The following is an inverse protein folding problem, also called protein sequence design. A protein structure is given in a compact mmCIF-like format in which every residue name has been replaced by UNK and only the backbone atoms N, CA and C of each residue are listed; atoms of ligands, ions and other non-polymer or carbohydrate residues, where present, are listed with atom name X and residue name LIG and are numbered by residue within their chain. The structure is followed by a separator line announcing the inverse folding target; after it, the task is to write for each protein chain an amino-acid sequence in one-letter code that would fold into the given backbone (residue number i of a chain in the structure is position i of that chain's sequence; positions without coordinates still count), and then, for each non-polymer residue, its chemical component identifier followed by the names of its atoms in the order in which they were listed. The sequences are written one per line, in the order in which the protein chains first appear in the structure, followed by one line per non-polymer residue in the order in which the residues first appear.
data_IF_533644275842
#
_entry.id   IF_533644275842
#
_cell.length_a   1.000
_cell.length_b   1.000
_cell.length_c   1.000
_cell.angle_alpha   90.00
_cell.angle_beta   90.00
_cell.angle_gamma   90.00
#
_symmetry.space_group_name_H-M   'P 1'
#
loop_
_entity.id
_entity.type
_entity.pdbx_description
1 polymer ?
#
# COMPACT_ATOMS: atom_id res chain seq x y z
N UNK A 1 -7.05 6.64 -9.68
CA UNK A 1 -7.45 5.86 -8.88
C UNK A 1 -8.26 4.59 -9.48
N UNK A 2 -9.47 4.80 -9.75
CA UNK A 2 -10.20 3.79 -10.38
C UNK A 2 -9.65 3.68 -11.76
N UNK A 3 -9.30 4.50 -12.49
CA UNK A 3 -8.69 3.83 -13.53
C UNK A 3 -7.21 2.88 -13.54
N UNK A 4 -6.37 2.86 -12.51
CA UNK A 4 -5.39 2.00 -12.20
C UNK A 4 -5.83 0.80 -11.63
N UNK A 5 -6.84 0.90 -10.61
CA UNK A 5 -7.06 -0.25 -10.36
C UNK A 5 -7.72 -1.15 -10.77
N UNK A 6 -8.83 -0.83 -12.03
CA UNK A 6 -9.27 -1.40 -13.16
C UNK A 6 -8.31 -1.88 -14.35
N UNK A 7 -7.39 -1.22 -14.90
CA UNK A 7 -6.08 -1.64 -15.75
C UNK A 7 -5.54 -2.85 -14.86
N UNK A 8 -4.76 -3.10 -13.15
CA UNK A 8 -4.65 -4.14 -12.73
C UNK A 8 -5.41 -5.18 -12.87
N UNK A 9 -6.69 -5.20 -12.61
CA UNK A 9 -7.27 -6.04 -12.91
C UNK A 9 -7.60 -6.79 -14.01
N UNK A 10 -7.98 -5.97 -15.02
CA UNK A 10 -7.75 -5.98 -16.22
C UNK A 10 -6.25 -7.30 -16.98
N UNK A 11 -5.16 -6.44 -16.70
CA UNK A 11 -4.11 -7.27 -16.44
C UNK A 11 -3.81 -8.56 -16.18
N UNK A 12 -4.19 -8.54 -14.73
CA UNK A 12 -4.43 -9.77 -14.31
C UNK A 12 -5.59 -11.18 -14.88
N UNK A 13 -6.62 -10.50 -15.30
CA UNK A 13 -7.52 -10.91 -16.10
C UNK A 13 -7.29 -12.18 -17.34
N UNK A 14 -6.03 -10.96 -18.14
CA UNK A 14 -5.17 -11.45 -19.50
C UNK A 14 -4.32 -12.65 -19.11
N UNK A 15 -3.50 -12.48 -17.86
CA UNK A 15 -2.58 -13.67 -17.55
C UNK A 15 -3.42 -14.78 -17.19
N UNK A 16 -4.36 -14.79 -16.50
CA UNK A 16 -5.29 -16.01 -16.29
C UNK A 16 -6.44 -16.48 -17.23
N UNK A 17 -6.77 -15.68 -18.63
CA UNK A 17 -6.99 -16.09 -19.33
C UNK A 17 -6.90 -16.75 -20.53
N UNK A 18 -5.13 -16.69 -21.20
CA UNK A 18 -4.11 -16.59 -22.30
C UNK A 18 -3.49 -18.24 -20.72
N UNK A 19 -3.72 -18.87 -19.91
CA UNK A 19 -3.58 -20.50 -19.89
C UNK A 19 -4.90 -20.83 -19.22
N UNK A 20 -6.59 -20.41 -19.00
CA UNK A 20 -7.12 -20.92 -18.20
C UNK A 20 -7.45 -22.11 -18.67
N UNK A 21 -7.10 -22.68 -20.15
CA UNK A 21 -7.52 -23.88 -20.37
C UNK A 21 -6.62 -24.91 -19.65
N UNK A 22 -5.62 -24.58 -19.33
CA UNK A 22 -4.40 -25.80 -18.56
C UNK A 22 -5.03 -25.76 -16.72
N UNK A 23 -5.60 -24.40 -16.91
CA UNK A 23 -6.18 -24.38 -15.31
C UNK A 23 -7.74 -25.20 -15.14
N UNK A 24 -8.26 -25.11 -15.77
CA UNK A 24 -9.50 -26.31 -15.92
C UNK A 24 -9.08 -27.47 -15.97
N UNK A 25 -8.47 -28.13 -17.07
CA UNK A 25 -7.71 -29.20 -16.49
C UNK A 25 -7.02 -29.62 -15.61
N UNK A 26 -6.22 -28.92 -14.91
CA UNK A 26 -5.88 -28.98 -13.40
C UNK A 26 -6.94 -29.36 -12.39
N UNK A 27 -8.01 -28.59 -12.23
CA UNK A 27 -9.40 -28.87 -11.39
C UNK A 27 -9.89 -29.96 -11.57
N UNK A 28 -9.51 -30.34 -13.24
CA UNK A 28 -10.74 -31.73 -13.48
C UNK A 28 -10.05 -33.11 -12.90
N UNK A 29 -8.63 -32.88 -12.77
CA UNK A 29 -7.74 -34.15 -12.15
C UNK A 29 -7.29 -33.67 -10.90
N UNK A 30 -7.28 -32.45 -10.43
CA UNK A 30 -6.61 -32.32 -9.34
C UNK A 30 -7.35 -31.36 -8.36
N UNK A 31 -8.75 -31.18 -8.18
CA UNK A 31 -9.71 -31.01 -7.45
C UNK A 31 -9.60 -29.48 -7.18
N UNK A 32 -10.01 -28.60 -6.65
CA UNK A 32 -10.02 -27.56 -5.85
C UNK A 32 -8.20 -27.11 -5.75
N UNK A 33 -7.60 -27.82 -5.08
CA UNK A 33 -6.10 -27.77 -4.78
C UNK A 33 -5.58 -27.61 -6.32
N UNK A 34 -5.97 -27.68 -7.57
CA UNK A 34 -5.39 -27.90 -8.70
C UNK A 34 -5.89 -26.17 -9.45
N UNK A 35 -6.88 -25.62 -8.79
CA UNK A 35 -6.90 -24.08 -9.16
C UNK A 35 -5.67 -23.27 -8.25
N UNK A 36 -5.60 -23.67 -7.24
CA UNK A 36 -4.81 -22.71 -6.56
C UNK A 36 -3.53 -23.02 -6.99
N UNK A 37 -2.74 -24.12 -7.15
CA UNK A 37 -1.90 -24.88 -8.18
C UNK A 37 -1.52 -24.04 -9.10
N UNK A 38 -2.52 -24.01 -9.64
CA UNK A 38 -1.78 -22.81 -11.27
C UNK A 38 -2.15 -21.58 -11.16
N UNK A 39 -3.17 -21.01 -10.41
CA UNK A 39 -3.28 -19.51 -9.82
C UNK A 39 -1.48 -19.50 -9.32
N UNK A 40 -1.15 -19.79 -8.63
CA UNK A 40 0.06 -19.81 -8.00
C UNK A 40 1.26 -19.57 -8.80
N UNK A 41 1.39 -20.58 -9.93
CA UNK A 41 2.32 -20.37 -10.76
C UNK A 41 2.26 -19.73 -11.86
N UNK A 42 0.87 -18.91 -12.20
CA UNK A 42 0.61 -18.12 -12.89
C UNK A 42 1.49 -16.75 -12.29
N UNK A 43 1.09 -16.76 -11.24
CA UNK A 43 1.34 -15.42 -10.34
C UNK A 43 2.45 -15.02 -9.87
N UNK A 44 3.11 -16.37 -9.53
CA UNK A 44 4.26 -16.58 -8.73
C UNK A 44 5.46 -15.41 -9.28
N UNK A 45 5.84 -14.77 -10.43
CA UNK A 45 6.47 -14.06 -10.90
C UNK A 45 5.82 -12.37 -10.19
N UNK A 46 5.36 -12.43 -9.73
CA UNK A 46 4.39 -11.43 -9.25
C UNK A 46 4.68 -10.95 -7.47
N UNK A 47 5.72 -12.44 -7.10
CA UNK A 47 6.11 -12.15 -5.61
C UNK A 47 4.42 -13.04 -4.98
N UNK A 48 3.70 -13.37 -5.66
CA UNK A 48 2.63 -14.27 -4.52
C UNK A 48 2.78 -15.13 -3.74
N UNK A 49 2.72 -15.05 -2.41
CA UNK A 49 2.56 -16.43 -2.08
C UNK A 49 1.48 -17.44 -2.11
N UNK A 50 1.80 -18.91 -1.91
CA UNK A 50 0.29 -19.88 -2.20
C UNK A 50 -0.91 -19.67 -1.21
N UNK A 51 -0.37 -19.05 0.18
CA UNK A 51 -1.10 -18.80 0.92
C UNK A 51 -2.13 -17.32 0.81
N UNK A 52 -1.64 -17.01 0.05
CA UNK A 52 -2.15 -14.87 -0.42
C UNK A 52 -2.87 -15.41 -2.06
N UNK A 53 -2.36 -16.57 -2.24
CA UNK A 53 -3.40 -16.92 -3.46
C UNK A 53 -4.79 -17.61 -2.94
N UNK A 54 -4.96 -18.63 -2.03
CA UNK A 54 -5.48 -19.52 -1.08
C UNK A 54 -6.59 -18.47 -0.79
N UNK A 55 -6.26 -17.54 0.16
CA UNK A 55 -7.21 -16.59 0.63
C UNK A 55 -7.69 -16.14 -0.38
N UNK A 56 -7.03 -15.00 -1.14
CA UNK A 56 -8.04 -14.68 -2.52
C UNK A 56 -9.04 -15.49 -3.71
N UNK A 57 -8.40 -16.76 -3.53
CA UNK A 57 -9.36 -17.56 -3.91
C UNK A 57 -10.44 -17.78 -2.80
N UNK A 58 -10.36 -18.27 -1.56
CA UNK A 58 -11.65 -17.93 -1.10
C UNK A 58 -12.38 -17.09 -0.55
N UNK A 59 -12.10 -15.46 -0.76
CA UNK A 59 -12.64 -14.14 -0.95
C UNK A 59 -13.52 -14.61 -2.44
N UNK A 60 -12.97 -14.43 -3.21
CA UNK A 60 -13.54 -14.68 -4.32
C UNK A 60 -15.02 -15.45 -4.63
N UNK A 61 -14.77 -17.10 -3.72
CA UNK A 61 -15.83 -17.96 -3.30
C UNK A 61 -17.05 -17.32 -2.95
N UNK A 62 -16.70 -17.11 -1.62
CA UNK A 62 -17.15 -16.30 -0.51
C UNK A 62 -18.37 -15.12 -0.85
N UNK A 63 -18.28 -14.42 -2.12
CA UNK A 63 -18.35 -13.04 -2.29
C UNK A 63 -19.04 -13.33 -3.65
N UNK A 64 -18.81 -14.41 -4.56
CA UNK A 64 -19.38 -15.34 -5.66
C UNK A 64 -20.86 -16.21 -5.30
N UNK A 65 -22.01 -16.07 -5.62
CA UNK A 65 -22.74 -17.18 -5.78
C UNK A 65 -22.49 -18.35 -6.93
N UNK A 66 -21.63 -18.58 -7.52
CA UNK A 66 -21.42 -18.70 -8.75
C UNK A 66 -21.00 -20.14 -8.49
N UNK A 67 -22.41 -21.31 -8.43
CA UNK A 67 -21.75 -22.57 -8.30
C UNK A 67 -21.38 -23.05 -9.44
N UNK A 68 -21.07 -22.57 -10.51
CA UNK A 68 -20.94 -23.19 -12.00
C UNK A 68 -19.16 -23.66 -11.39
N UNK A 69 -18.62 -25.13 -11.91
CA UNK A 69 -17.46 -25.12 -12.32
C UNK A 69 -16.35 -24.17 -12.98
N UNK A 70 -15.11 -24.21 -12.68
CA UNK A 70 -14.02 -23.41 -13.50
C UNK A 70 -14.25 -23.55 -14.66
N UNK A 71 -14.77 -24.81 -15.15
CA UNK A 71 -14.89 -24.92 -17.10
C UNK A 71 -15.51 -24.36 -17.87
N UNK A 72 -16.82 -23.75 -16.93
CA UNK A 72 -18.22 -23.69 -17.26
C UNK A 72 -18.09 -21.28 -17.10
N UNK A 73 -16.73 -21.01 -16.74
CA UNK A 73 -16.95 -19.63 -15.98
C UNK A 73 -16.37 -18.91 -17.12
N UNK A 74 -17.62 -17.73 -16.90
CA UNK A 74 -17.26 -17.16 -18.35
C UNK A 74 -16.36 -15.64 -18.21
N UNK A 75 -16.02 -14.40 -19.08
CA UNK A 75 -15.35 -13.90 -18.73
C UNK A 75 -15.25 -12.64 -17.25
N UNK A 76 -16.40 -12.66 -16.78
CA UNK A 76 -16.96 -12.21 -16.36
C UNK A 76 -16.92 -12.47 -14.91
N UNK A 77 -16.87 -13.75 -14.43
CA UNK A 77 -16.60 -15.04 -12.88
C UNK A 77 -15.11 -14.63 -13.37
N UNK A 78 -13.93 -14.65 -14.26
CA UNK A 78 -12.94 -14.28 -14.24
C UNK A 78 -12.50 -13.23 -14.06
N UNK A 79 -12.94 -12.32 -14.39
CA UNK A 79 -12.66 -10.86 -13.69
C UNK A 79 -13.00 -10.66 -12.09
N UNK A 80 -14.28 -11.05 -11.89
CA UNK A 80 -14.49 -11.06 -10.29
C UNK A 80 -13.29 -11.33 -9.51
N UNK A 81 -12.61 -13.01 -10.23
CA UNK A 81 -11.12 -13.93 -9.43
C UNK A 81 -10.62 -13.30 -9.43
N UNK A 82 -9.76 -12.23 -11.02
CA UNK A 82 -8.75 -11.89 -11.02
C UNK A 82 -9.22 -10.00 -10.26
N UNK A 83 -9.90 -9.46 -9.64
CA UNK A 83 -10.29 -8.23 -8.65
C UNK A 83 -9.83 -9.42 -7.21
N UNK A 84 -10.63 -10.00 -6.70
CA UNK A 84 -10.47 -10.85 -5.84
C UNK A 84 -8.84 -10.92 -5.49
N UNK A 85 -8.06 -11.45 -6.31
CA UNK A 85 -6.76 -11.48 -6.69
C UNK A 85 -5.98 -11.09 -6.25
N UNK A 86 -6.47 -9.54 -7.04
CA UNK A 86 -5.76 -8.56 -7.20
C UNK A 86 -5.62 -7.44 -5.49
N UNK A 87 -7.08 -7.93 -5.52
CA UNK A 87 -7.08 -6.89 -3.98
C UNK A 87 -6.23 -7.69 -2.77
N UNK A 88 -6.25 -9.22 -2.55
CA UNK A 88 -5.16 -9.89 -1.71
C UNK A 88 -3.30 -9.91 -1.90
N UNK A 89 -3.64 -9.48 -3.09
CA UNK A 89 -1.74 -9.44 -3.82
C UNK A 89 -1.29 -8.46 -3.77
N UNK A 90 -1.79 -7.55 -4.14
CA UNK A 90 -1.10 -5.74 -4.34
C UNK A 90 -2.05 -4.75 -4.27
N UNK A 91 -2.94 -4.58 -2.60
CA UNK A 91 -3.11 -3.89 -1.69
C UNK A 91 -2.50 -2.63 -2.50
N UNK A 92 -3.39 -1.45 -2.34
CA UNK A 92 -3.24 -0.12 -3.36
C UNK A 92 -3.08 1.14 -1.85
N UNK A 93 -1.31 1.28 -1.24
CA UNK A 93 -2.10 2.67 -0.14
C UNK A 93 -1.90 3.60 -1.38
N UNK A 94 -2.48 4.89 -0.57
CA UNK A 94 -2.24 6.40 -1.28
C UNK A 94 -1.91 7.11 -0.25
N UNK A 95 -0.84 7.75 -1.40
CA UNK A 95 -0.05 9.06 -0.06
C UNK A 95 -1.12 10.19 -1.04
N UNK A 96 -2.08 10.90 0.01
CA UNK A 96 -2.36 11.98 -0.22
C UNK A 96 -1.73 13.16 0.21
N UNK A 97 -1.09 13.52 -1.32
CA UNK A 97 -0.20 14.45 -0.88
C UNK A 97 -0.38 15.87 -0.94
N UNK A 98 -0.28 16.90 -0.56
CA UNK A 98 -0.80 18.15 -0.34
C UNK A 98 -1.46 18.03 1.11
N UNK A 99 -1.65 17.40 1.38
CA UNK A 99 -2.51 17.84 2.92
C UNK A 99 -2.87 18.71 3.10
N UNK A 100 -1.96 19.28 3.60
CA UNK A 100 -1.60 20.54 4.02
C UNK A 100 -2.63 21.79 3.54
N UNK A 101 -2.68 21.70 2.51
CA UNK A 101 -3.65 22.40 1.20
C UNK A 101 -4.77 21.84 1.08
N UNK A 102 -5.48 21.03 2.03
CA UNK A 102 -7.25 20.45 1.52
C UNK A 102 -7.66 20.19 2.53
N UNK A 103 -8.92 20.39 2.79
CA UNK A 103 -9.49 19.73 4.42
C UNK A 103 -9.28 18.43 4.73
N UNK A 104 -9.29 18.10 5.88
CA UNK A 104 -9.06 16.32 6.21
C UNK A 104 -9.91 15.35 5.77
N UNK A 105 -10.93 16.19 5.61
CA UNK A 105 -12.75 15.70 5.40
C UNK A 105 -13.16 15.44 3.92
N UNK A 106 -11.93 15.47 3.25
CA UNK A 106 -11.99 15.36 1.84
C UNK A 106 -11.40 13.93 1.45
N UNK A 107 -10.86 13.38 1.72
CA UNK A 107 -10.00 12.32 2.19
C UNK A 107 -11.08 10.93 2.08
N UNK A 108 -11.91 11.09 3.44
CA UNK A 108 -12.94 10.25 3.94
C UNK A 108 -13.67 9.94 2.86
N UNK A 109 -14.31 10.74 1.96
CA UNK A 109 -15.03 10.44 0.45
C UNK A 109 -14.69 9.49 -0.17
N UNK A 110 -13.53 9.66 -0.12
CA UNK A 110 -12.66 8.42 -1.41
C UNK A 110 -12.63 7.18 -1.18
N UNK A 111 -13.58 6.45 -2.00
CA UNK A 111 -13.87 5.35 -2.02
C UNK A 111 -12.94 4.43 -2.68
N UNK A 112 -12.14 3.83 -2.11
CA UNK A 112 -11.05 2.91 -2.34
C UNK A 112 -10.53 1.96 -1.23
N UNK A 113 -10.53 0.45 -2.33
CA UNK A 113 -9.97 -0.30 -1.16
C UNK A 113 -8.62 -0.33 -0.81
N UNK A 114 -8.12 0.27 0.26
CA UNK A 114 -6.88 0.94 0.59
C UNK A 114 -6.73 1.80 1.35
N UNK A 115 -5.52 1.80 2.20
CA UNK A 115 -5.01 2.98 3.30
C UNK A 115 -4.90 4.18 2.27
N UNK A 116 -5.65 5.36 2.75
CA UNK A 116 -5.58 6.46 2.61
C UNK A 116 -4.61 7.27 3.43
N UNK A 117 -3.54 7.69 3.25
CA UNK A 117 -2.69 8.52 4.35
C UNK A 117 -2.33 9.93 3.72
N UNK A 118 -3.16 10.79 4.49
CA UNK A 118 -2.47 12.31 4.13
C UNK A 118 -0.97 12.48 4.19
N UNK A 119 -0.30 13.47 3.52
CA UNK A 119 1.31 13.34 3.01
C UNK A 119 1.35 14.75 3.01
N UNK A 120 2.41 15.67 3.27
CA UNK A 120 2.87 16.82 3.07
C UNK A 120 4.65 16.27 3.00
N UNK A 121 4.95 16.04 1.71
CA UNK A 121 6.03 15.30 1.26
C UNK A 121 6.80 16.65 1.29
N UNK A 122 7.05 17.93 1.02
CA UNK A 122 7.43 19.16 0.30
C UNK A 122 8.20 19.67 1.61
N UNK A 123 6.98 19.60 2.80
CA UNK A 123 7.41 19.59 4.21
C UNK A 123 7.88 18.63 5.03
N UNK A 124 8.15 17.33 4.70
CA UNK A 124 8.98 16.42 4.85
C UNK A 124 10.68 16.76 4.46
N UNK A 125 10.23 17.04 3.79
CA UNK A 125 11.76 17.71 2.47
C UNK A 125 12.15 18.64 3.36
N UNK A 126 11.45 19.70 3.57
CA UNK A 126 12.10 20.86 4.41
C UNK A 126 12.61 20.87 5.51
N UNK A 127 11.70 19.83 6.45
CA UNK A 127 12.47 19.93 7.48
C UNK A 127 13.19 18.84 7.74
N UNK A 128 13.51 17.72 6.99
CA UNK A 128 15.12 16.78 7.06
C UNK A 128 16.02 17.76 6.28
N UNK A 129 16.23 18.97 5.44
CA UNK A 129 16.85 19.71 4.92
C UNK A 129 17.95 20.71 6.41
N UNK A 130 16.69 21.57 6.72
CA UNK A 130 16.73 22.33 8.16
C UNK A 130 17.29 21.38 8.95
N UNK A 131 17.12 19.72 9.23
CA UNK A 131 17.78 19.38 10.69
C UNK A 131 19.36 18.89 10.13
N UNK A 132 19.50 18.78 8.60
CA UNK A 132 20.61 18.43 8.04
C UNK A 132 21.90 19.33 8.35
N UNK A 133 20.74 20.75 8.19
CA UNK A 133 21.52 22.07 8.18
C UNK A 133 22.03 22.54 9.57
N UNK A 134 21.66 21.90 10.36
CA UNK A 134 21.75 21.88 12.00
C UNK A 134 20.86 23.14 12.51
N UNK A 135 19.79 23.63 11.75
CA UNK A 135 19.05 24.52 12.19
C UNK A 135 17.52 24.20 13.24
N UNK A 136 17.29 22.73 12.87
CA UNK A 136 16.52 22.36 14.09
C UNK A 136 16.95 21.00 13.98
N UNK A 137 16.10 20.52 14.84
CA UNK A 137 16.35 18.61 15.80
C UNK A 137 15.05 17.90 15.16
N UNK A 138 15.00 17.16 13.78
CA UNK A 138 13.31 16.46 13.44
C UNK A 138 13.56 14.99 13.34
N UNK A 139 12.88 14.18 13.98
CA UNK A 139 12.81 12.97 13.64
C UNK A 139 11.20 12.84 12.96
N UNK A 140 11.88 11.92 11.81
CA UNK A 140 10.86 11.44 10.37
C UNK A 140 9.77 11.06 11.45
N UNK A 141 8.47 11.08 11.07
CA UNK A 141 7.13 10.53 11.70
C UNK A 141 7.09 11.56 13.00
N UNK A 142 7.68 12.27 13.54
CA UNK A 142 7.04 13.50 14.67
C UNK A 142 6.20 14.48 14.51
N UNK A 143 5.70 14.64 15.01
CA UNK A 143 4.63 15.82 15.66
C UNK A 143 5.21 17.21 15.61
N UNK A 144 6.60 17.36 15.86
CA UNK A 144 7.44 18.28 16.70
C UNK A 144 8.52 18.52 16.75
N UNK A 145 9.27 19.55 16.00
CA UNK A 145 10.65 19.45 15.96
C UNK A 145 11.06 20.66 17.34
N UNK A 146 12.48 20.73 17.53
CA UNK A 146 13.12 22.05 18.48
C UNK A 146 13.54 22.76 17.18
N UNK A 147 13.79 23.91 17.67
CA UNK A 147 14.91 24.46 17.04
C UNK A 147 16.04 24.71 17.70
N UNK A 148 17.18 24.01 17.04
CA UNK A 148 18.68 24.36 17.75
C UNK A 148 19.56 25.97 17.49
N UNK A 149 19.13 26.57 16.96
CA UNK A 149 19.95 27.54 16.28
C UNK A 149 18.92 29.16 15.83
N UNK A 150 18.82 29.29 16.76
CA UNK A 150 17.19 30.39 16.58
C UNK A 150 18.19 31.46 16.28
N UNK A 151 19.34 32.13 16.32
CA UNK A 151 19.90 33.32 16.28
C UNK A 151 20.54 33.77 15.32
N UNK A 152 20.62 32.22 14.25
CA UNK A 152 21.29 32.07 12.99
C UNK A 152 19.83 32.25 12.02
N UNK A 153 18.81 32.42 12.28
CA UNK A 153 17.71 32.09 11.89
C UNK A 153 16.97 33.96 11.34
N UNK A 154 17.27 33.93 9.72
CA UNK A 154 16.35 35.21 9.66
C UNK A 154 14.71 35.46 9.86
N UNK A 155 14.26 36.30 9.90
CA UNK A 155 12.97 35.84 10.24
C UNK A 155 11.95 35.22 8.96
N UNK A 156 12.21 35.71 8.26
CA UNK A 156 11.45 34.50 7.23
C UNK A 156 11.26 33.16 7.87
N UNK A 157 12.41 32.92 7.93
CA UNK A 157 13.14 31.52 8.22
C UNK A 157 12.03 30.96 9.53
N UNK A 158 12.18 31.67 10.94
CA UNK A 158 11.45 31.56 11.94
C UNK A 158 10.03 31.72 11.87
N UNK A 159 9.03 32.75 10.27
CA UNK A 159 7.88 32.33 10.10
C UNK A 159 7.63 31.62 9.69
N UNK A 160 8.32 30.71 8.58
CA UNK A 160 8.20 29.67 8.15
C UNK A 160 8.08 28.18 8.61
N UNK A 161 9.08 28.12 10.00
CA UNK A 161 9.33 27.41 10.97
C UNK A 161 8.23 27.07 11.93
N UNK A 162 8.03 28.21 11.86
CA UNK A 162 6.45 28.49 12.99
C UNK A 162 5.43 28.23 12.39
N UNK A 163 5.53 28.33 10.78
CA UNK A 163 3.91 27.36 10.41
C UNK A 163 3.84 26.13 9.97
N UNK A 164 5.13 25.82 9.92
CA UNK A 164 5.46 24.76 9.55
C UNK A 164 5.38 23.45 11.44
N UNK A 165 5.61 23.85 12.12
CA UNK A 165 5.25 23.21 13.67
C UNK A 165 3.63 23.60 13.71
N UNK A 166 3.14 24.78 13.52
CA UNK A 166 1.58 24.29 13.92
C UNK A 166 0.96 23.30 12.73
N UNK A 167 1.33 23.69 11.57
CA UNK A 167 0.79 22.51 10.45
C UNK A 167 1.17 21.08 11.29
N UNK A 168 2.49 20.62 11.60
CA UNK A 168 3.08 19.30 12.32
C UNK A 168 1.85 19.23 13.23
N UNK A 169 1.64 20.12 14.27
CA UNK A 169 1.10 19.81 15.62
C UNK A 169 -0.94 19.46 14.99
N UNK A 170 -1.09 20.01 14.10
CA UNK A 170 -2.59 19.42 13.71
C UNK A 170 -2.35 18.62 12.96
N UNK A 171 -1.70 18.14 12.25
CA UNK A 171 -1.67 16.86 11.82
C UNK A 171 -1.10 15.33 12.13
N UNK A 172 -0.17 15.80 13.16
CA UNK A 172 0.23 14.40 13.41
C UNK A 172 1.95 13.97 13.08
N UNK A 173 1.78 14.51 12.12
CA UNK A 173 2.86 13.95 11.42
C UNK A 173 2.51 14.73 10.16
N UNK A 174 3.94 14.01 9.05
CA UNK A 174 3.75 14.56 7.73
C UNK A 174 3.64 13.38 6.88
N UNK A 175 2.39 12.44 7.58
CA UNK A 175 2.15 11.22 6.82
C UNK A 175 3.29 10.47 6.45
N UNK A 176 4.52 10.91 5.76
CA UNK A 176 5.32 10.19 5.02
C UNK A 176 6.09 8.53 5.97
N UNK A 177 6.56 9.02 6.48
CA UNK A 177 6.97 7.90 7.35
C UNK A 177 5.79 6.77 7.51
N UNK A 178 4.74 7.01 8.19
CA UNK A 178 3.93 6.46 8.06
C UNK A 178 3.03 5.64 7.00
N UNK A 179 3.39 6.04 5.69
CA UNK A 179 3.46 5.20 4.43
C UNK A 179 4.52 3.98 4.14
N UNK A 180 5.24 4.54 4.76
CA UNK A 180 6.56 3.49 4.34
C UNK A 180 5.77 2.35 5.52
N UNK A 181 5.57 2.78 6.75
CA UNK A 181 5.79 2.00 7.80
C UNK A 181 4.62 1.09 7.96
N UNK A 182 3.10 1.52 7.49
CA UNK A 182 2.27 0.45 6.76
C UNK A 182 2.70 -0.27 5.77
N UNK A 183 3.40 0.16 4.73
CA UNK A 183 3.91 -0.87 3.89
C UNK A 183 4.55 -1.71 4.35
N UNK A 184 5.61 -1.12 4.76
CA UNK A 184 6.84 -2.61 5.28
C UNK A 184 6.06 -3.68 6.63
N UNK A 185 5.51 -2.79 7.73
CA UNK A 185 5.33 -3.60 8.71
C UNK A 185 3.88 -4.38 8.45
N UNK A 186 2.90 -3.59 7.58
CA UNK A 186 1.58 -4.24 8.05
C UNK A 186 1.23 -4.73 6.49
N UNK A 187 1.21 -4.41 5.51
CA UNK A 187 1.32 -5.07 4.23
C UNK A 187 2.32 -6.19 4.22
N UNK A 188 3.46 -6.18 4.20
CA UNK A 188 4.90 -6.55 3.76
C UNK A 188 5.22 -7.85 5.02
N UNK A 189 4.96 -7.33 6.04
CA UNK A 189 5.15 -8.15 7.34
C UNK A 189 6.94 -8.45 7.83
N UNK A 190 7.20 -7.14 7.39
CA UNK A 190 8.75 -7.13 7.82
C UNK A 190 8.93 -6.80 9.33
N UNK A 191 9.88 -7.19 9.58
CA UNK A 191 10.41 -7.00 10.85
C UNK A 191 12.01 -6.60 10.86
N UNK A 192 12.02 -5.58 11.94
CA UNK A 192 13.51 -4.97 12.48
C UNK A 192 14.50 -6.19 13.21
N UNK A 193 15.47 -6.28 12.63
CA UNK A 193 16.26 -7.14 13.41
C UNK A 193 17.57 -6.48 13.32
N UNK A 194 17.79 -6.57 14.99
CA UNK A 194 19.17 -5.36 15.27
C UNK A 194 19.91 -6.80 15.25
N UNK A 195 21.19 -6.58 14.71
CA UNK A 195 22.66 -7.33 15.43
C UNK A 195 22.83 -7.06 16.98
N UNK A 196 23.36 -8.03 17.22
CA UNK A 196 23.61 -7.83 18.59
C UNK A 196 25.44 -8.76 18.64
N UNK A 197 26.17 -7.94 18.94
CA UNK A 197 27.49 -8.30 18.99
C UNK A 197 27.63 -9.15 20.47
N UNK A 198 28.30 -10.25 20.38
CA UNK A 198 28.51 -10.91 21.95
C UNK A 198 29.31 -10.00 22.55
N UNK A 199 29.24 -8.93 23.37
CA UNK A 199 30.84 -9.04 24.68
C UNK A 199 31.38 -10.23 24.72
N UNK A 200 32.58 -10.17 24.03
CA UNK A 200 33.76 -11.56 24.62
C UNK A 200 34.51 -10.69 25.71
#
# INVERSE_FOLDING_TARGET
IEFLTVELDNWILGLLKDAWSRGVRRVQSEGEKGIINFLHDRLTGLGSSQLAIATGYENFKSENDDTNPPWDWQDTTLLELAKSLRTELFPIHIAANKADLSPIDSYETLSVNGTIIPCMADMELALRRADSAGFIDYKSGQSSFTIAQKDNLNKQQQDALSSMQDKLHNMGSTGVSQIIDNVLFEQLNHIVVFPVQDET
#
